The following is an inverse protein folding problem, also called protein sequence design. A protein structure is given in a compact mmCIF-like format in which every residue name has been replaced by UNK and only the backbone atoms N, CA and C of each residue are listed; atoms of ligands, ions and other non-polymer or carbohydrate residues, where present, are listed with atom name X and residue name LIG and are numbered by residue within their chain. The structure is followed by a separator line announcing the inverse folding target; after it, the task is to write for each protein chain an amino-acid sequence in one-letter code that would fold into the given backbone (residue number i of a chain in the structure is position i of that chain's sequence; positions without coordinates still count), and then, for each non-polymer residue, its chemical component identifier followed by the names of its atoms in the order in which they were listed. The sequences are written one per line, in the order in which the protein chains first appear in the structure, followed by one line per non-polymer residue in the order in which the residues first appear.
data_IF_990053747820
#
_entry.id   IF_990053747820
#
_cell.length_a   1.000
_cell.length_b   1.000
_cell.length_c   1.000
_cell.angle_alpha   90.00
_cell.angle_beta   90.00
_cell.angle_gamma   90.00
#
_symmetry.space_group_name_H-M   'P 1'
#
loop_
_entity.id
_entity.type
_entity.pdbx_description
1 polymer ?
#
# COMPACT_ATOMS: atom_id res chain seq x y z
N UNK A 1 -26.31 20.55 -9.09
CA UNK A 1 -25.04 20.96 -9.27
C UNK A 1 -24.30 21.33 -7.74
N UNK A 2 -25.23 21.53 -7.01
CA UNK A 2 -25.02 22.02 -6.01
C UNK A 2 -24.17 20.91 -4.52
N UNK A 3 -24.83 20.02 -4.68
CA UNK A 3 -24.81 18.59 -3.61
C UNK A 3 -23.16 18.83 -3.92
N UNK A 4 -22.75 18.64 -5.29
CA UNK A 4 -20.61 18.16 -5.50
C UNK A 4 -20.07 19.88 -4.86
N UNK A 5 -20.84 20.46 -5.24
CA UNK A 5 -20.12 22.14 -4.67
C UNK A 5 -20.08 22.21 -3.02
N UNK A 6 -20.74 21.93 -2.73
CA UNK A 6 -21.11 21.43 -1.15
C UNK A 6 -19.81 21.00 -0.19
N UNK A 7 -19.87 19.52 -0.90
CA UNK A 7 -19.25 18.54 -0.68
C UNK A 7 -17.81 18.85 -0.60
N UNK A 8 -17.58 19.38 -1.65
CA UNK A 8 -15.99 20.14 -2.47
C UNK A 8 -15.95 21.04 -0.74
N UNK A 9 -16.41 22.04 -0.68
CA UNK A 9 -16.46 23.24 0.08
C UNK A 9 -16.04 22.28 1.70
N UNK A 10 -16.85 21.56 2.11
CA UNK A 10 -17.22 20.84 2.95
C UNK A 10 -15.52 20.04 3.33
N UNK A 11 -15.10 19.99 2.47
CA UNK A 11 -13.70 19.03 2.36
C UNK A 11 -12.82 19.56 2.70
N UNK A 12 -12.70 21.10 1.99
CA UNK A 12 -11.76 21.73 2.26
C UNK A 12 -12.08 22.40 4.00
N UNK A 13 -12.96 23.02 3.96
CA UNK A 13 -13.44 23.15 5.25
C UNK A 13 -12.73 22.39 6.60
N UNK A 14 -13.18 20.84 6.54
CA UNK A 14 -12.48 19.96 7.15
C UNK A 14 -11.24 19.83 7.41
N UNK A 15 -10.64 20.01 6.13
CA UNK A 15 -8.58 20.52 5.45
C UNK A 15 -8.20 21.80 6.53
N UNK A 16 -8.44 22.51 6.25
CA UNK A 16 -8.45 23.54 7.02
C UNK A 16 -9.13 23.84 8.44
N UNK A 17 -9.50 23.13 8.78
CA UNK A 17 -9.95 22.96 10.32
C UNK A 17 -9.39 22.32 10.64
N UNK A 18 -8.67 21.46 10.40
CA UNK A 18 -7.64 20.32 10.62
C UNK A 18 -8.39 19.50 11.82
N UNK A 19 -9.87 19.03 11.16
CA UNK A 19 -10.29 18.29 11.81
C UNK A 19 -9.49 16.81 12.70
N UNK A 20 -10.04 17.04 13.68
CA UNK A 20 -8.74 16.10 14.60
C UNK A 20 -9.46 14.19 14.04
N UNK A 21 -10.59 13.67 13.52
CA UNK A 21 -11.13 12.72 12.80
C UNK A 21 -9.67 12.69 11.66
N UNK A 22 -10.20 13.41 10.26
CA UNK A 22 -9.77 13.41 9.42
C UNK A 22 -7.90 13.06 9.83
N UNK A 23 -7.63 14.06 10.40
CA UNK A 23 -6.08 14.29 11.05
C UNK A 23 -5.73 12.30 11.87
N UNK A 24 -6.32 12.23 12.61
CA UNK A 24 -6.32 10.67 12.63
C UNK A 24 -6.14 9.93 11.69
N UNK A 25 -7.31 9.73 11.08
CA UNK A 25 -7.10 8.83 9.83
C UNK A 25 -5.97 8.98 9.26
N UNK A 26 -5.88 10.34 8.28
CA UNK A 26 -4.58 10.30 7.78
C UNK A 26 -3.54 9.90 8.50
N UNK A 27 -2.94 10.39 9.52
CA UNK A 27 -2.01 9.87 10.18
C UNK A 27 -1.56 8.83 10.56
N UNK A 28 -2.75 7.57 11.24
CA UNK A 28 -2.84 6.22 10.74
C UNK A 28 -2.70 5.57 9.49
N UNK A 29 -2.97 6.36 8.60
CA UNK A 29 -2.64 5.58 7.14
C UNK A 29 -1.05 5.84 6.42
N UNK A 30 -0.81 7.11 6.92
CA UNK A 30 1.04 7.27 6.70
C UNK A 30 1.31 6.56 7.04
N UNK A 31 1.54 5.89 8.94
CA UNK A 31 2.07 5.56 9.55
C UNK A 31 1.91 4.10 8.81
N UNK A 32 0.96 3.35 8.84
CA UNK A 32 0.76 1.80 8.26
C UNK A 32 1.56 1.80 7.14
N UNK A 33 1.12 2.53 6.14
CA UNK A 33 2.13 2.94 4.78
C UNK A 33 3.21 2.77 4.67
N UNK A 34 3.69 4.07 5.47
CA UNK A 34 4.93 4.37 5.94
C UNK A 34 5.69 3.65 6.32
N UNK A 35 5.15 2.87 7.37
CA UNK A 35 6.34 1.36 7.85
C UNK A 35 6.28 0.05 7.13
N UNK A 36 5.00 -0.02 6.05
CA UNK A 36 4.86 -1.23 4.89
C UNK A 36 6.01 -0.99 4.18
N UNK A 37 5.86 0.22 4.03
CA UNK A 37 6.80 0.68 2.65
C UNK A 37 7.91 0.38 3.26
N UNK A 38 8.81 0.70 4.12
CA UNK A 38 10.30 1.42 4.80
C UNK A 38 10.56 -0.39 4.88
N UNK A 39 9.66 -1.41 5.38
CA UNK A 39 10.13 -2.97 5.62
C UNK A 39 10.42 -3.35 3.91
N UNK A 40 9.35 -3.04 3.61
CA UNK A 40 9.11 -3.73 2.22
C UNK A 40 10.28 -2.73 1.40
N UNK A 41 10.89 -1.97 1.14
CA UNK A 41 11.88 -1.24 0.57
C UNK A 41 13.37 -2.02 1.30
N UNK A 42 13.59 -2.39 2.72
CA UNK A 42 14.70 -3.04 3.08
C UNK A 42 14.53 -4.54 2.82
N UNK A 43 13.62 -5.27 2.87
CA UNK A 43 14.02 -6.72 2.13
C UNK A 43 13.43 -6.70 0.47
N UNK A 44 12.61 -5.98 -0.46
CA UNK A 44 12.65 -5.85 -1.43
C UNK A 44 13.77 -5.36 -2.10
N UNK A 45 14.32 -4.64 -1.74
CA UNK A 45 15.47 -3.80 -2.48
C UNK A 45 16.83 -5.02 -2.19
N UNK A 46 16.79 -5.48 -1.38
CA UNK A 46 17.96 -6.91 -0.70
C UNK A 46 17.74 -7.69 -1.69
N UNK A 47 16.60 -8.43 -1.56
CA UNK A 47 15.70 -9.77 -2.36
C UNK A 47 16.08 -9.79 -4.38
N UNK A 48 15.36 -8.32 -4.29
CA UNK A 48 15.09 -8.03 -5.64
C UNK A 48 16.39 -7.61 -6.38
N UNK A 49 17.56 -7.01 -5.83
CA UNK A 49 18.55 -7.02 -6.36
C UNK A 49 19.62 -8.05 -6.23
N UNK A 50 19.40 -9.03 -5.69
CA UNK A 50 20.16 -10.44 -5.67
C UNK A 50 19.69 -11.39 -7.02
N UNK A 51 18.20 -11.50 -6.99
CA UNK A 51 16.91 -11.74 -8.15
C UNK A 51 17.19 -11.29 -9.73
N UNK A 52 17.42 -10.03 -9.37
CA UNK A 52 18.08 -9.23 -10.85
C UNK A 52 19.75 -9.43 -11.08
N UNK A 53 20.39 -9.24 -10.43
CA UNK A 53 21.78 -9.39 -10.60
C UNK A 53 22.23 -11.09 -10.88
N UNK A 54 22.12 -12.15 -10.37
CA UNK A 54 22.57 -13.51 -10.40
C UNK A 54 21.23 -14.25 -11.11
N UNK A 55 22.26 -14.77 -12.06
CA UNK A 55 21.47 -16.04 -12.88
C UNK A 55 21.49 -17.41 -12.14
N UNK A 56 20.69 -17.33 -11.22
CA UNK A 56 20.83 -19.16 -11.19
C UNK A 56 19.54 -19.93 -11.45
N UNK A 57 19.34 -21.34 -11.50
CA UNK A 57 18.83 -22.05 -12.59
C UNK A 57 16.71 -22.11 -12.06
N UNK A 58 16.71 -21.62 -10.76
CA UNK A 58 15.67 -21.35 -10.44
C UNK A 58 14.73 -19.94 -10.75
N UNK A 59 15.52 -19.11 -11.24
CA UNK A 59 14.92 -17.88 -11.01
C UNK A 59 13.65 -17.22 -11.82
N UNK A 60 13.55 -18.24 -13.15
CA UNK A 60 12.00 -18.24 -13.74
C UNK A 60 11.01 -18.33 -12.86
N UNK A 61 11.14 -19.18 -11.45
CA UNK A 61 10.28 -19.61 -10.40
C UNK A 61 9.90 -18.59 -9.50
N UNK A 62 11.30 -17.99 -9.13
CA UNK A 62 10.70 -16.65 -8.46
C UNK A 62 10.18 -15.48 -9.21
N UNK A 63 10.87 -14.94 -10.13
CA UNK A 63 10.22 -13.75 -10.73
C UNK A 63 8.72 -14.25 -10.79
N UNK A 64 8.10 -15.19 -11.71
CA UNK A 64 6.57 -15.95 -11.30
C UNK A 64 6.28 -15.27 -10.31
N UNK A 65 6.45 -16.02 -9.05
CA UNK A 65 6.10 -15.89 -7.83
C UNK A 65 5.78 -14.25 -7.15
N UNK A 66 6.93 -13.25 -7.46
CA UNK A 66 6.81 -11.83 -7.43
C UNK A 66 6.15 -11.20 -8.02
N UNK A 67 5.99 -11.63 -9.75
CA UNK A 67 4.83 -10.98 -10.11
C UNK A 67 2.97 -11.56 -10.02
N UNK A 68 3.04 -12.46 -9.84
CA UNK A 68 1.46 -13.24 -9.04
C UNK A 68 1.51 -12.49 -7.65
N UNK A 69 2.26 -12.17 -6.97
CA UNK A 69 1.94 -11.11 -5.62
C UNK A 69 1.57 -9.62 -5.99
N UNK A 70 1.93 -9.42 -7.58
CA UNK A 70 1.95 -8.02 -8.12
C UNK A 70 0.52 -8.16 -8.64
N UNK A 71 0.14 -9.46 -9.25
CA UNK A 71 -1.65 -9.78 -9.98
C UNK A 71 -2.66 -10.27 -8.80
N UNK A 72 -1.43 -10.07 -7.64
CA UNK A 72 -3.12 -10.51 -7.06
C UNK A 72 -3.90 -9.93 -6.51
N UNK A 73 -5.35 -10.06 -6.42
CA UNK A 73 -6.13 -9.61 -6.09
C UNK A 73 -6.34 -8.89 -4.63
N UNK A 74 -6.47 -7.39 -4.17
CA UNK A 74 -6.27 -7.08 -2.97
C UNK A 74 -7.22 -7.61 -1.85
N UNK A 75 -8.18 -7.93 -2.53
CA UNK A 75 -9.28 -8.81 -1.58
C UNK A 75 -9.35 -10.11 -1.25
N UNK A 76 -8.50 -10.89 -2.04
CA UNK A 76 -7.98 -12.20 -1.68
C UNK A 76 -7.07 -12.34 -0.54
N UNK A 77 -6.15 -11.38 -0.66
CA UNK A 77 -4.92 -11.33 0.38
C UNK A 77 -5.53 -10.37 1.75
N UNK A 78 -6.78 -9.96 1.57
CA UNK A 78 -7.49 -9.54 2.89
C UNK A 78 -7.91 -10.24 3.62
N UNK A 79 -8.54 -11.29 3.01
CA UNK A 79 -9.20 -12.29 3.45
C UNK A 79 -8.51 -13.25 3.82
N UNK A 80 -7.58 -13.45 3.50
CA UNK A 80 -6.50 -14.79 3.77
C UNK A 80 -5.92 -14.12 5.40
N UNK A 81 -5.40 -12.88 5.19
CA UNK A 81 -4.90 -12.32 6.53
C UNK A 81 -6.13 -11.81 7.52
N UNK A 82 -7.45 -11.62 7.22
CA UNK A 82 -8.53 -11.80 8.50
C UNK A 82 -8.76 -12.29 8.57
N UNK A 83 -9.12 -13.85 8.12
CA UNK A 83 -9.73 -14.97 8.15
C UNK A 83 -9.06 -16.51 7.94
N UNK A 84 -7.56 -17.12 9.30
CA UNK A 84 -7.92 -18.32 9.24
C UNK A 84 -8.83 -19.37 9.75
#
# INVERSE_FOLDING_TARGET
MDIILDGIRKAFHLLFTFDAEVLGITWFSLKVSGTATFISLFFGMSVGTVVALTQFPGRKFVVSLINTGMALPPVVVGLFVRQP
#
